data_IF_702324927257
#
_entry.id   IF_702324927257
#
_cell.length_a   1.000
_cell.length_b   1.000
_cell.length_c   1.000
_cell.angle_alpha   90.00
_cell.angle_beta   90.00
_cell.angle_gamma   90.00
#
_symmetry.space_group_name_H-M   'P 1'
#
loop_
_entity.id
_entity.type
_entity.pdbx_description
1 polymer ?
#
# COMPACT_ATOMS: atom_id res chain seq x y z
N UNK A 1 -14.29 0.59 22.75
CA UNK A 1 -14.90 0.51 21.09
C UNK A 1 -14.34 0.84 20.16
N UNK A 2 -13.36 -0.28 19.59
CA UNK A 2 -12.18 0.04 18.36
C UNK A 2 -13.18 0.08 17.45
N UNK A 3 -12.98 0.89 16.27
CA UNK A 3 -13.95 0.87 15.55
C UNK A 3 -12.70 1.44 14.41
N UNK A 4 -12.54 0.27 13.26
CA UNK A 4 -12.12 0.51 11.90
C UNK A 4 -11.35 1.34 11.33
N UNK A 5 -9.71 0.50 11.49
CA UNK A 5 -8.91 1.73 10.94
C UNK A 5 -7.83 0.41 10.07
N UNK A 6 -7.87 -0.86 9.79
CA UNK A 6 -7.39 -1.98 9.21
C UNK A 6 -7.65 -1.94 7.89
N UNK A 7 -8.84 -2.14 7.43
CA UNK A 7 -8.84 -1.97 6.78
C UNK A 7 -8.61 -1.12 4.71
N UNK A 8 -8.15 -0.47 5.24
CA UNK A 8 -7.36 0.31 3.82
C UNK A 8 -5.75 -0.28 4.25
N UNK A 9 -5.22 -1.39 4.63
CA UNK A 9 -3.46 -1.85 4.83
C UNK A 9 -3.47 -3.32 3.65
N UNK A 10 -3.83 -2.89 2.49
CA UNK A 10 -3.67 -3.50 1.63
C UNK A 10 -4.40 -5.02 1.78
N UNK A 11 -5.54 -5.66 0.95
CA UNK A 11 -6.42 -6.91 1.04
C UNK A 11 -4.81 -7.80 0.95
N UNK A 12 -4.21 -8.18 2.29
CA UNK A 12 -2.97 -9.39 2.53
C UNK A 12 -3.98 -10.45 3.30
N UNK A 13 -5.52 -11.25 2.64
CA UNK A 13 -5.94 -12.34 3.24
C UNK A 13 -5.98 -13.16 2.71
N UNK A 14 -5.44 -13.50 1.10
CA UNK A 14 -5.62 -14.40 -0.06
C UNK A 14 -4.91 -15.03 -1.09
N UNK A 15 -3.23 -14.68 -0.59
CA UNK A 15 -2.08 -14.63 -1.63
C UNK A 15 -2.43 -16.63 -2.14
N UNK A 16 -3.35 -17.07 -1.61
CA UNK A 16 -3.68 -18.40 -2.48
C UNK A 16 -4.63 -18.76 -2.94
N UNK A 17 -5.72 -17.76 -2.87
CA UNK A 17 -6.79 -17.51 -3.75
C UNK A 17 -6.32 -16.75 -4.62
N UNK A 18 -5.45 -15.70 -4.79
CA UNK A 18 -5.28 -14.94 -5.86
C UNK A 18 -4.40 -15.91 -6.56
N UNK A 19 -3.46 -16.63 -6.60
CA UNK A 19 -2.72 -17.43 -7.13
C UNK A 19 -3.59 -18.40 -7.78
N UNK A 20 -4.35 -18.89 -7.39
CA UNK A 20 -5.47 -19.98 -8.02
C UNK A 20 -5.89 -19.29 -9.15
N UNK A 21 -6.78 -18.05 -8.92
CA UNK A 21 -7.48 -17.12 -10.28
C UNK A 21 -6.40 -17.00 -11.00
N UNK A 22 -5.49 -16.94 -10.88
CA UNK A 22 -4.60 -16.41 -11.79
C UNK A 22 -4.39 -17.56 -12.86
N UNK A 23 -3.58 -18.49 -11.93
CA UNK A 23 -3.58 -20.11 -12.90
C UNK A 23 -4.83 -20.25 -13.78
N UNK A 24 -5.91 -20.68 -13.34
CA UNK A 24 -6.82 -21.20 -13.37
C UNK A 24 -7.42 -20.06 -14.66
N UNK A 25 -7.38 -18.76 -14.94
CA UNK A 25 -7.29 -17.88 -15.67
C UNK A 25 -6.37 -18.15 -17.43
N UNK A 26 -5.17 -18.74 -16.87
CA UNK A 26 -4.19 -19.18 -17.91
C UNK A 26 -4.48 -20.75 -18.09
N UNK A 27 -5.58 -21.19 -17.35
CA UNK A 27 -5.69 -23.03 -17.75
C UNK A 27 -4.45 -23.71 -17.20
N UNK A 28 -3.86 -23.33 -16.40
CA UNK A 28 -2.50 -23.97 -16.16
C UNK A 28 -3.20 -24.99 -15.07
N UNK A 29 -2.69 -26.41 -15.01
CA UNK A 29 -3.65 -27.42 -14.12
C UNK A 29 -2.11 -27.30 -13.25
N UNK A 30 -3.03 -28.28 -11.78
CA UNK A 30 -1.76 -28.34 -10.20
C UNK A 30 -1.21 -29.47 -11.11
N UNK A 31 -1.53 -30.75 -12.23
CA UNK A 31 -0.17 -31.33 -12.59
C UNK A 31 0.89 -30.98 -13.41
N UNK A 32 0.44 -29.87 -14.14
CA UNK A 32 1.51 -29.23 -14.89
C UNK A 32 2.80 -28.45 -14.52
N UNK A 33 1.96 -27.80 -13.33
CA UNK A 33 2.42 -26.82 -12.10
C UNK A 33 3.56 -27.71 -11.61
N UNK A 34 3.10 -28.68 -11.05
CA UNK A 34 3.69 -29.01 -10.18
C UNK A 34 5.77 -29.77 -10.59
N UNK A 35 6.56 -29.93 -9.73
CA UNK A 35 7.48 -30.19 -9.96
C UNK A 35 8.54 -30.81 -8.50
N UNK A 36 10.03 -30.45 -8.76
CA UNK A 36 10.72 -31.05 -7.61
C UNK A 36 10.88 -30.03 -6.27
N UNK A 37 10.28 -28.79 -6.47
CA UNK A 37 10.59 -27.37 -6.06
C UNK A 37 9.31 -26.97 -5.43
N UNK A 38 8.28 -27.85 -5.83
CA UNK A 38 6.46 -27.60 -5.27
C UNK A 38 5.74 -28.78 -5.61
N UNK A 39 5.54 -29.43 -4.95
CA UNK A 39 4.48 -30.71 -5.32
C UNK A 39 3.16 -29.99 -5.50
N UNK A 40 2.06 -31.00 -6.55
CA UNK A 40 0.92 -30.67 -6.38
C UNK A 40 -0.07 -30.57 -5.16
N UNK A 41 0.21 -31.34 -4.10
CA UNK A 41 0.03 -31.13 -2.94
C UNK A 41 -0.65 -29.96 -2.43
N UNK A 42 1.15 -29.51 -2.52
CA UNK A 42 1.34 -28.31 -2.24
C UNK A 42 0.96 -27.24 -2.07
N UNK A 43 0.71 -26.74 -3.73
CA UNK A 43 0.47 -26.53 -4.67
C UNK A 43 -1.20 -26.09 -3.78
N UNK A 44 -1.97 -26.87 -3.95
CA UNK A 44 -3.35 -27.02 -3.85
C UNK A 44 -3.82 -27.09 -2.34
N UNK A 45 -3.03 -26.92 -1.62
CA UNK A 45 -2.88 -26.47 0.21
C UNK A 45 -2.94 -25.18 0.21
N UNK A 46 -2.10 -24.11 -0.61
CA UNK A 46 -1.83 -22.94 -0.63
C UNK A 46 -2.77 -22.52 -1.17
N UNK A 47 -3.42 -22.96 -2.43
CA UNK A 47 -4.47 -22.15 -3.07
C UNK A 47 -5.57 -22.55 -2.25
N UNK A 48 -5.84 -23.22 -1.09
CA UNK A 48 -6.62 -23.69 -0.53
C UNK A 48 -6.74 -22.58 1.25
N UNK A 49 -5.52 -21.87 1.18
CA UNK A 49 -5.44 -21.50 2.39
C UNK A 49 -5.27 -22.18 3.54
N UNK A 50 -4.91 -23.78 3.09
CA UNK A 50 -4.46 -24.82 4.37
C UNK A 50 -2.85 -24.76 4.70
N UNK A 51 -2.15 -23.93 3.85
CA UNK A 51 -0.61 -23.92 4.19
C UNK A 51 -0.40 -22.87 3.75
N UNK A 52 0.82 -22.08 4.22
CA UNK A 52 1.86 -20.90 3.36
C UNK A 52 2.79 -21.78 2.84
N UNK A 53 3.14 -20.56 1.35
CA UNK A 53 4.61 -20.98 0.84
C UNK A 53 5.69 -20.05 1.41
N UNK A 54 6.71 -21.05 0.96
CA UNK A 54 7.82 -20.22 1.60
C UNK A 54 8.18 -18.99 0.13
N UNK A 55 8.85 -17.85 0.49
CA UNK A 55 8.68 -16.52 -0.44
C UNK A 55 9.69 -17.36 -1.98
N UNK A 56 10.74 -18.29 -1.40
CA UNK A 56 11.43 -19.10 -2.75
C UNK A 56 10.26 -19.98 -3.85
N UNK A 57 9.42 -20.51 -3.09
CA UNK A 57 8.80 -21.12 -3.28
C UNK A 57 7.35 -20.53 -4.22
N UNK A 58 6.48 -19.74 -3.74
CA UNK A 58 5.41 -18.15 -4.35
C UNK A 58 6.56 -18.03 -5.56
N UNK A 59 7.60 -17.41 -5.25
CA UNK A 59 8.31 -17.05 -6.84
C UNK A 59 8.26 -17.79 -8.02
N UNK A 60 8.44 -19.07 -7.55
CA UNK A 60 9.33 -19.80 -8.59
C UNK A 60 7.79 -20.25 -9.10
N UNK A 61 6.43 -20.41 -8.39
CA UNK A 61 5.15 -20.58 -9.33
C UNK A 61 4.50 -19.13 -9.97
N UNK A 62 5.34 -18.64 -9.14
CA UNK A 62 4.77 -16.75 -10.22
C UNK A 62 5.08 -16.93 -11.79
N UNK A 63 6.84 -17.35 -11.64
CA UNK A 63 7.50 -17.54 -12.72
C UNK A 63 7.27 -18.70 -14.06
N UNK A 64 6.45 -20.31 -13.00
CA UNK A 64 5.97 -21.26 -14.02
C UNK A 64 4.68 -20.60 -15.00
N UNK A 65 3.67 -19.46 -13.42
CA UNK A 65 2.03 -19.21 -14.32
C UNK A 65 2.76 -17.93 -15.27
N UNK A 66 3.87 -17.65 -15.77
CA UNK A 66 4.34 -16.37 -16.35
C UNK A 66 3.48 -14.90 -15.79
N UNK A 67 3.58 -14.60 -14.33
CA UNK A 67 2.76 -13.76 -13.63
C UNK A 67 4.24 -13.28 -13.01
N UNK A 68 4.26 -11.44 -13.29
CA UNK A 68 4.92 -10.95 -12.56
C UNK A 68 4.95 -10.37 -10.97
N UNK A 69 5.63 -10.67 -9.76
CA UNK A 69 5.40 -9.81 -8.59
C UNK A 69 4.24 -8.47 -8.44
N UNK A 70 4.46 -7.80 -9.63
CA UNK A 70 3.84 -6.61 -9.39
C UNK A 70 2.39 -7.21 -10.34
N UNK A 71 2.24 -7.54 -11.01
CA UNK A 71 0.94 -7.91 -11.57
C UNK A 71 0.35 -9.01 -10.72
N UNK A 72 0.70 -9.75 -9.97
CA UNK A 72 0.71 -10.55 -8.85
C UNK A 72 -0.36 -9.78 -7.92
N UNK A 73 0.14 -8.71 -7.02
CA UNK A 73 -0.16 -7.31 -6.38
C UNK A 73 -0.70 -6.88 -6.71
N UNK A 74 -1.53 -6.56 -8.08
CA UNK A 74 -2.72 -5.41 -8.61
C UNK A 74 -3.74 -6.39 -8.62
N UNK A 75 -3.61 -7.91 -9.31
CA UNK A 75 -4.85 -8.33 -8.77
C UNK A 75 -5.32 -9.16 -7.43
N UNK A 76 -4.41 -8.99 -6.30
CA UNK A 76 -4.76 -9.16 -4.90
C UNK A 76 -5.04 -8.17 -4.62
N UNK A 77 -4.64 -6.52 -5.01
CA UNK A 77 -5.57 -5.70 -4.23
C UNK A 77 -6.18 -5.47 -5.56
N UNK A 78 -7.29 -5.99 -6.06
CA UNK A 78 -8.38 -6.10 -7.17
C UNK A 78 -8.76 -5.24 -8.15
N UNK A 79 -7.42 -4.69 -8.69
CA UNK A 79 -7.14 -3.93 -9.57
C UNK A 79 -7.10 -2.76 -9.36
N UNK A 80 -7.34 -2.00 -7.72
CA UNK A 80 -7.15 -1.08 -6.99
C UNK A 80 -5.43 -0.50 -7.24
N UNK A 81 -5.30 0.68 -7.00
CA UNK A 81 -4.25 1.10 -6.94
C UNK A 81 -3.03 0.75 -5.81
N UNK A 82 -1.82 -0.19 -6.19
CA UNK A 82 -1.48 -0.44 -5.23
C UNK A 82 -0.57 0.51 -4.07
N UNK A 83 -0.52 1.91 -3.87
CA UNK A 83 -0.15 2.85 -3.74
C UNK A 83 -1.86 4.04 -3.91
N UNK A 84 -2.69 3.96 -2.32
CA UNK A 84 -3.53 4.44 -2.21
C UNK A 84 -2.63 5.76 -1.92
N UNK A 85 -2.59 6.65 -2.80
CA UNK A 85 -1.99 7.71 -2.63
C UNK A 85 -2.89 9.35 -2.07
N UNK A 86 -4.57 8.59 -1.78
CA UNK A 86 -5.61 9.36 -1.26
C UNK A 86 -5.02 10.85 -0.82
N UNK A 87 -4.04 10.99 0.22
CA UNK A 87 -4.01 11.90 0.87
C UNK A 87 -3.01 12.56 -0.41
N UNK A 88 -2.21 12.66 -0.78
CA UNK A 88 -1.61 12.98 -2.01
C UNK A 88 -2.48 13.67 -3.40
N UNK A 89 -3.56 12.75 -3.54
CA UNK A 89 -4.29 12.89 -4.45
C UNK A 89 -5.32 13.90 -3.89
N UNK A 90 -5.65 14.11 -3.24
CA UNK A 90 -6.70 15.07 -2.30
C UNK A 90 -5.75 16.86 -1.95
N UNK A 91 -4.82 16.54 -1.70
CA UNK A 91 -3.48 17.71 -1.45
C UNK A 91 -3.64 18.23 -2.77
N UNK A 92 -3.42 17.49 -3.78
CA UNK A 92 -2.85 17.91 -5.52
C UNK A 92 -4.65 18.51 -5.95
N UNK A 93 -5.79 17.87 -5.91
CA UNK A 93 -7.02 18.62 -6.20
C UNK A 93 -6.92 19.84 -5.34
N UNK A 94 -6.78 20.14 -3.95
CA UNK A 94 -7.48 20.96 -3.29
C UNK A 94 -6.21 22.29 -3.61
N UNK A 95 -4.82 22.15 -4.45
CA UNK A 95 -4.11 22.96 -4.23
C UNK A 95 -4.25 23.30 -5.71
N UNK A 96 -4.83 22.39 -6.81
CA UNK A 96 -5.22 23.05 -7.89
C UNK A 96 -6.50 24.03 -8.05
N UNK A 97 -7.76 23.64 -7.17
CA UNK A 97 -8.49 24.18 -6.83
C UNK A 97 -8.47 25.65 -5.69
N UNK A 98 -7.22 25.56 -5.50
CA UNK A 98 -7.11 26.94 -4.88
C UNK A 98 -7.92 26.92 -3.20
N UNK A 99 -8.71 25.77 -2.86
CA UNK A 99 -9.32 25.07 -2.08
C UNK A 99 -8.57 25.61 -0.82
N UNK A 100 -8.19 26.56 0.21
CA UNK A 100 -7.32 27.06 1.16
C UNK A 100 -8.24 26.13 2.12
N UNK A 101 -9.74 26.72 2.55
CA UNK A 101 -10.53 26.06 3.84
C UNK A 101 -10.55 24.06 3.68
N UNK A 102 -10.74 23.48 2.76
CA UNK A 102 -9.84 22.41 2.66
C UNK A 102 -8.63 21.94 3.00
N UNK A 103 -7.90 22.13 2.25
CA UNK A 103 -6.34 22.48 3.22
C UNK A 103 -6.57 22.17 4.14
N UNK A 104 -6.84 23.49 4.35
CA UNK A 104 -6.74 23.47 6.52
C UNK A 104 -7.40 22.68 7.24
N UNK A 105 -8.91 22.00 6.52
CA UNK A 105 -9.16 21.05 7.52
C UNK A 105 -8.14 19.55 7.13
N UNK A 106 -7.62 19.31 5.94
CA UNK A 106 -6.85 18.26 5.84
C UNK A 106 -5.70 18.32 6.50
N UNK A 107 -5.16 19.55 7.28
CA UNK A 107 -3.91 19.10 7.57
C UNK A 107 -4.28 19.29 8.92
N UNK A 108 -5.66 20.04 9.42
CA UNK A 108 -6.07 19.25 10.61
C UNK A 108 -6.39 17.84 11.04
N UNK A 109 -6.86 17.21 9.84
CA UNK A 109 -6.87 15.87 10.35
C UNK A 109 -5.78 14.48 10.34
N UNK A 110 -4.85 15.49 9.10
CA UNK A 110 -3.16 14.62 9.92
C UNK A 110 -2.74 15.30 10.43
N UNK A 111 -2.69 15.99 11.45
CA UNK A 111 -2.00 16.78 12.42
C UNK A 111 -2.66 15.97 13.78
N UNK A 112 -3.76 16.02 13.64
CA UNK A 112 -4.52 15.21 14.77
C UNK A 112 -4.27 13.60 14.32
N UNK A 113 -4.20 12.77 13.52
CA UNK A 113 -3.65 11.83 13.15
C UNK A 113 -2.53 11.12 13.96
N UNK A 114 -1.25 12.37 12.94
CA UNK A 114 -0.13 12.26 13.97
C UNK A 114 -0.29 12.36 15.45
N UNK A 115 -0.72 12.57 16.28
CA UNK A 115 -1.20 13.08 17.47
C UNK A 115 -1.14 11.92 18.50
N UNK A 116 -1.76 10.93 16.91
CA UNK A 116 -2.72 9.71 17.99
C UNK A 116 -1.68 8.54 17.17
N UNK A 117 -0.66 8.50 16.78
CA UNK A 117 0.46 7.72 16.03
C UNK A 117 1.83 7.57 16.12
N UNK A 118 2.15 6.51 16.31
CA UNK A 118 3.83 6.78 16.50
C UNK A 118 4.49 6.27 15.11
N UNK A 119 4.05 5.97 13.89
CA UNK A 119 4.45 6.03 12.81
C UNK A 119 4.97 7.09 12.25
N UNK A 120 6.23 7.12 11.53
CA UNK A 120 7.02 8.31 11.04
C UNK A 120 6.24 8.77 9.62
N UNK A 121 5.56 7.64 9.20
CA UNK A 121 4.77 8.55 8.01
C UNK A 121 3.30 9.34 8.26
N UNK A 122 2.85 8.96 9.58
CA UNK A 122 1.89 10.11 9.69
C UNK A 122 2.40 11.69 9.97
N UNK A 123 3.32 11.66 10.32
CA UNK A 123 4.55 12.91 10.93
C UNK A 123 5.14 13.08 9.01
N UNK A 124 5.48 12.47 8.48
CA UNK A 124 5.47 13.03 6.78
C UNK A 124 4.47 13.63 6.39
N UNK A 125 3.13 12.77 6.47
CA UNK A 125 1.76 13.16 5.71
C UNK A 125 1.46 14.42 6.34
N UNK A 126 1.39 14.76 7.36
CA UNK A 126 1.08 16.10 8.10
C UNK A 126 1.98 17.33 7.22
N UNK A 127 3.37 16.54 7.54
CA UNK A 127 4.74 17.75 6.78
C UNK A 127 3.91 18.19 5.43
N UNK A 128 3.50 17.23 4.65
CA UNK A 128 3.56 17.40 3.32
C UNK A 128 2.29 18.45 3.23
N UNK A 129 0.96 17.74 4.22
CA UNK A 129 0.13 18.65 4.00
C UNK A 129 0.52 20.27 4.43
N UNK A 130 1.26 20.44 5.05
CA UNK A 130 1.29 21.92 5.92
C UNK A 130 2.18 22.54 4.97
N UNK A 131 3.17 21.73 3.69
CA UNK A 131 3.75 22.31 2.94
C UNK A 131 3.45 23.07 1.37
N UNK A 132 2.48 21.84 1.05
CA UNK A 132 1.33 21.99 0.59
C UNK A 132 0.13 23.15 0.47
N UNK A 133 -0.03 23.14 1.47
CA UNK A 133 -1.20 24.58 1.93
C UNK A 133 -0.39 25.73 2.08
N UNK A 134 0.58 25.67 2.66
CA UNK A 134 2.03 27.24 2.44
C UNK A 134 2.12 27.69 1.35
N UNK A 135 2.15 26.49 0.35
CA UNK A 135 2.56 27.02 -0.71
C UNK A 135 1.43 27.71 -1.69
N UNK A 136 0.27 27.35 -1.51
CA UNK A 136 -1.05 27.40 -2.00
C UNK A 136 -1.55 28.99 -1.38
N UNK A 137 -1.17 29.35 -0.06
CA UNK A 137 -1.34 30.43 0.58
C UNK A 137 0.15 31.28 0.08
N UNK A 138 1.00 31.16 -0.10
CA UNK A 138 2.03 31.98 -0.63
C UNK A 138 2.53 32.69 0.80
N UNK A 139 2.43 31.62 1.73
CA UNK A 139 2.95 32.06 3.34
C UNK A 139 4.24 31.32 3.63
N UNK A 140 5.06 31.80 4.83
CA UNK A 140 5.89 30.87 4.95
C UNK A 140 6.08 29.90 5.78
N UNK A 141 6.53 28.62 5.79
CA UNK A 141 6.07 27.45 6.22
C UNK A 141 6.16 27.49 8.21
N UNK A 142 5.09 27.61 8.72
CA UNK A 142 5.49 27.85 10.19
C UNK A 142 6.44 26.69 10.86
N UNK A 143 7.35 27.68 11.96
CA UNK A 143 8.18 27.42 12.66
C UNK A 143 7.70 26.24 13.56
N UNK A 144 7.03 25.65 14.01
CA UNK A 144 6.27 24.47 14.50
C UNK A 144 6.69 23.46 13.44
N UNK A 145 6.52 23.25 12.27
CA UNK A 145 6.61 22.08 11.45
C UNK A 145 7.68 21.86 11.39
N UNK A 146 7.69 20.44 11.95
CA UNK A 146 9.07 19.89 12.16
C UNK A 146 10.15 19.12 11.05
N UNK A 147 10.90 20.19 10.39
CA UNK A 147 11.12 19.69 9.10
C UNK A 147 12.39 18.69 9.37
N UNK A 148 13.14 18.91 10.63
CA UNK A 148 14.36 17.63 10.64
C UNK A 148 13.82 16.48 10.06
N UNK A 149 12.58 16.00 10.73
CA UNK A 149 11.83 15.01 10.38
C UNK A 149 11.39 14.07 9.23
N UNK A 150 11.43 15.41 8.63
CA UNK A 150 11.79 15.06 6.65
C UNK A 150 13.03 14.94 6.52
N UNK A 151 13.95 15.85 6.75
CA UNK A 151 15.48 15.49 6.28
C UNK A 151 15.61 14.40 7.02
N UNK A 152 15.69 13.65 8.15
CA UNK A 152 16.20 13.16 8.57
C UNK A 152 16.25 11.73 7.93
N UNK A 153 14.70 11.05 7.66
CA UNK A 153 13.98 10.63 7.02
C UNK A 153 14.85 10.22 5.35
N UNK A 154 14.93 11.48 4.96
CA UNK A 154 15.39 11.48 3.68
C UNK A 154 17.03 11.58 3.38
N UNK A 155 17.41 11.68 4.39
CA UNK A 155 19.38 11.94 4.31
C UNK A 155 20.22 10.95 5.32
N UNK A 156 19.78 10.50 6.59
CA UNK A 156 19.95 9.58 7.52
C UNK A 156 20.01 8.13 7.24
N UNK A 157 20.60 7.92 5.94
CA UNK A 157 20.43 6.65 5.53
C UNK A 157 21.93 5.57 6.33
#
# INVERSE_FOLDING_TARGET
MFRKRNEEMLIIENFGATFKYLRESRGISLSSLADDVVSKGMISKFENGTSDLSTKRFFHLLKEIYVTPFEFTIVMNHFEPLYDNKLSTELTQLALSHNVQGLNHLVDTEYARCQNSHLIFDQLNWIMAECVRTEVEKKPLPSHVPLNILTDYLFQC
#
